data_IF_987861071909
#
_entry.id   IF_987861071909
#
_cell.length_a   1.000
_cell.length_b   1.000
_cell.length_c   1.000
_cell.angle_alpha   90.00
_cell.angle_beta   90.00
_cell.angle_gamma   90.00
#
_symmetry.space_group_name_H-M   'P 1'
#
loop_
_entity.id
_entity.type
_entity.pdbx_description
1 polymer ?
#
# COMPACT_ATOMS: atom_id res chain seq x y z
N UNK A 1 11.60 41.41 -51.02
CA UNK A 1 10.58 40.18 -50.95
C UNK A 1 9.88 40.40 -49.52
N UNK A 2 8.52 40.68 -49.63
CA UNK A 2 7.88 41.00 -48.79
C UNK A 2 7.81 39.89 -47.71
N UNK A 3 7.87 39.46 -46.16
CA UNK A 3 7.32 38.38 -45.76
C UNK A 3 5.75 38.54 -45.28
N UNK A 4 5.09 37.85 -45.49
CA UNK A 4 3.44 37.82 -45.64
C UNK A 4 3.17 37.57 -44.09
N UNK A 5 2.96 38.05 -43.27
CA UNK A 5 2.60 37.76 -41.71
C UNK A 5 1.52 36.90 -41.57
N UNK A 6 1.32 36.06 -41.71
CA UNK A 6 -0.67 34.67 -42.05
C UNK A 6 -0.71 35.02 -40.66
N UNK A 7 -0.88 35.86 -39.52
CA UNK A 7 -1.40 35.77 -37.94
C UNK A 7 -2.97 36.08 -38.51
N UNK A 8 -3.74 34.64 -38.69
CA UNK A 8 -5.50 35.35 -38.43
C UNK A 8 -5.44 36.02 -36.94
N UNK A 9 -6.59 37.05 -37.53
CA UNK A 9 -7.09 38.17 -35.96
C UNK A 9 -7.46 37.05 -34.92
N UNK A 10 -7.70 36.97 -33.86
CA UNK A 10 -8.52 36.38 -32.43
C UNK A 10 -9.71 36.48 -32.73
N UNK A 11 -10.34 37.28 -33.17
CA UNK A 11 -11.84 37.24 -33.91
C UNK A 11 -12.10 35.99 -34.57
N UNK A 12 -11.43 35.58 -35.33
CA UNK A 12 -11.78 34.50 -36.35
C UNK A 12 -11.28 32.94 -35.51
N UNK A 13 -10.58 33.15 -34.82
CA UNK A 13 -9.86 31.69 -33.86
C UNK A 13 -10.66 31.58 -32.92
N UNK A 14 -11.34 32.33 -32.67
CA UNK A 14 -12.76 32.15 -31.25
C UNK A 14 -13.86 31.62 -32.06
N UNK A 15 -14.35 31.86 -33.54
CA UNK A 15 -15.15 31.29 -34.32
C UNK A 15 -15.32 30.50 -34.71
N UNK A 16 -14.26 29.97 -35.27
CA UNK A 16 -13.82 28.60 -35.75
C UNK A 16 -13.48 27.11 -35.03
N UNK A 17 -13.69 27.64 -33.42
CA UNK A 17 -13.11 26.55 -32.28
C UNK A 17 -14.36 26.81 -31.12
N UNK A 18 -15.69 27.39 -31.94
CA UNK A 18 -17.09 27.48 -31.01
C UNK A 18 -17.45 25.90 -30.96
N UNK A 19 -17.57 24.64 -31.57
CA UNK A 19 -18.21 23.87 -31.01
C UNK A 19 -16.72 22.31 -31.37
N UNK A 20 -15.71 22.04 -30.27
CA UNK A 20 -14.83 21.11 -30.02
C UNK A 20 -13.13 21.42 -29.96
N UNK A 21 -13.34 22.35 -29.16
CA UNK A 21 -11.66 21.74 -28.57
C UNK A 21 -11.52 20.55 -27.72
N UNK A 22 -11.51 19.63 -27.92
CA UNK A 22 -10.55 18.43 -27.11
C UNK A 22 -9.16 19.15 -27.13
N UNK A 23 -8.99 19.90 -26.21
CA UNK A 23 -6.91 20.09 -25.79
C UNK A 23 -6.70 19.38 -25.48
N UNK A 24 -6.58 18.37 -26.38
CA UNK A 24 -5.00 17.15 -26.15
C UNK A 24 -3.72 18.40 -25.60
N UNK A 25 -3.87 18.63 -24.44
CA UNK A 25 -2.27 19.18 -24.25
C UNK A 25 -1.33 17.91 -23.51
N UNK A 26 -0.92 17.76 -24.65
CA UNK A 26 0.58 17.06 -24.84
C UNK A 26 1.22 17.43 -23.62
N UNK A 27 0.82 18.24 -22.52
CA UNK A 27 1.58 18.35 -21.27
C UNK A 27 2.14 17.57 -19.99
N UNK A 28 3.15 17.45 -20.33
CA UNK A 28 4.09 16.77 -19.10
C UNK A 28 3.55 17.34 -17.69
N UNK A 29 2.25 16.82 -17.55
CA UNK A 29 1.62 17.08 -16.11
C UNK A 29 1.43 15.41 -15.69
N UNK A 30 2.56 15.09 -15.03
CA UNK A 30 2.02 13.99 -14.07
C UNK A 30 1.15 13.87 -13.21
N UNK A 31 0.17 13.56 -13.44
CA UNK A 31 -1.54 13.86 -13.20
C UNK A 31 -0.98 13.31 -11.20
N UNK A 32 -1.46 14.86 -11.08
CA UNK A 32 -1.53 15.20 -9.53
C UNK A 32 -3.16 15.35 -9.58
N UNK A 33 -3.34 13.98 -9.56
CA UNK A 33 -4.93 13.41 -8.88
C UNK A 33 -4.99 13.90 -7.63
N UNK A 34 -6.27 14.86 -7.53
CA UNK A 34 -6.32 14.80 -6.33
C UNK A 34 -6.72 13.64 -5.11
N UNK A 35 -5.08 13.83 -4.47
CA UNK A 35 -5.01 13.65 -3.27
C UNK A 35 -6.16 14.78 -1.94
N UNK A 36 -6.87 14.29 -1.54
CA UNK A 36 -7.20 15.13 -0.21
C UNK A 36 -6.32 15.24 0.33
N UNK A 37 -5.69 16.55 0.67
CA UNK A 37 -5.08 16.92 1.66
C UNK A 37 -5.48 16.59 2.72
N UNK A 38 -5.12 15.46 3.45
CA UNK A 38 -5.92 14.97 4.55
C UNK A 38 -4.62 16.26 5.63
N UNK A 39 -4.89 17.15 5.72
CA UNK A 39 -3.91 18.10 7.07
C UNK A 39 -4.63 17.94 8.24
N UNK A 40 -4.21 16.25 8.75
CA UNK A 40 -4.12 15.78 10.17
C UNK A 40 -2.99 15.91 10.05
N UNK A 41 -2.15 16.66 11.17
CA UNK A 41 -0.84 16.36 11.97
C UNK A 41 -0.08 15.65 12.08
N UNK A 42 0.63 15.32 11.48
CA UNK A 42 1.54 13.98 10.91
C UNK A 42 1.59 13.39 12.29
N UNK A 43 1.63 12.79 12.92
CA UNK A 43 1.61 11.70 14.53
C UNK A 43 2.23 11.34 13.69
N UNK A 44 4.00 11.40 14.42
CA UNK A 44 5.14 9.98 14.16
C UNK A 44 4.50 8.46 14.30
N UNK A 45 4.64 7.92 13.33
CA UNK A 45 4.55 6.42 13.24
C UNK A 45 5.82 5.57 14.26
N UNK A 46 5.62 5.01 15.22
CA UNK A 46 6.26 4.16 15.59
C UNK A 46 6.06 3.31 15.22
N UNK A 47 7.30 2.33 14.88
CA UNK A 47 7.18 0.76 14.46
C UNK A 47 8.24 -0.32 15.32
N UNK A 48 8.36 -1.71 14.71
CA UNK A 48 8.76 -2.33 16.00
C UNK A 48 10.04 -2.56 14.67
N UNK A 49 11.09 -2.74 14.81
CA UNK A 49 12.02 -3.26 13.79
C UNK A 49 13.44 -2.24 12.92
N UNK A 50 13.99 -2.37 12.17
CA UNK A 50 15.00 -1.87 11.26
C UNK A 50 14.88 -1.09 10.05
N UNK A 51 13.82 -1.76 9.27
CA UNK A 51 12.98 -1.57 7.88
C UNK A 51 14.08 -1.54 7.03
N UNK A 52 14.88 -2.73 7.34
CA UNK A 52 16.47 -2.59 6.39
C UNK A 52 15.63 -3.15 4.88
N UNK A 53 14.82 -3.55 4.58
CA UNK A 53 14.41 -4.09 3.31
C UNK A 53 13.24 -3.77 2.92
N UNK A 54 12.65 -2.11 3.45
CA UNK A 54 11.28 -2.06 2.80
C UNK A 54 10.17 -2.76 2.94
N UNK A 55 9.97 -3.23 3.74
CA UNK A 55 8.77 -4.18 4.03
C UNK A 55 8.27 -3.82 5.04
N UNK A 56 7.03 -3.93 5.01
CA UNK A 56 5.65 -3.13 5.82
C UNK A 56 5.06 -4.64 6.10
N UNK A 57 4.96 -4.24 7.70
CA UNK A 57 3.74 -5.18 8.54
C UNK A 57 2.86 -4.71 9.14
N UNK A 58 1.67 -5.08 8.84
CA UNK A 58 0.60 -4.28 9.53
C UNK A 58 -0.33 -5.28 10.21
N UNK A 59 -0.45 -4.79 11.53
CA UNK A 59 -1.46 -5.75 12.28
C UNK A 59 -2.28 -5.27 13.49
N UNK A 60 -3.33 -5.73 13.59
CA UNK A 60 -4.29 -5.40 14.77
C UNK A 60 -4.44 -6.15 15.57
N UNK A 61 -4.13 -5.78 17.23
CA UNK A 61 -3.65 -6.33 18.14
C UNK A 61 -4.30 -5.61 19.40
N UNK A 62 -5.53 -5.35 19.90
CA UNK A 62 -5.77 -4.30 20.84
C UNK A 62 -4.99 -4.53 22.01
N UNK A 63 -4.68 -5.72 22.26
CA UNK A 63 -4.10 -6.49 23.98
C UNK A 63 -2.53 -5.98 24.13
N UNK A 64 -1.75 -5.73 22.68
CA UNK A 64 -0.64 -5.73 22.58
C UNK A 64 -0.18 -4.20 22.07
N UNK A 65 1.15 -3.26 22.43
CA UNK A 65 1.80 -2.46 21.91
C UNK A 65 2.12 -2.81 20.07
N UNK A 66 2.80 -3.97 19.95
CA UNK A 66 3.16 -4.01 18.64
C UNK A 66 2.04 -5.69 18.35
N UNK A 67 2.67 -6.39 18.98
CA UNK A 67 1.94 -7.97 18.89
C UNK A 67 2.04 -8.54 19.56
N UNK A 68 0.92 -9.75 20.50
CA UNK A 68 0.83 -10.58 21.51
C UNK A 68 1.90 -11.65 20.93
N UNK A 69 2.51 -12.11 22.19
CA UNK A 69 4.07 -12.90 22.36
C UNK A 69 3.80 -14.38 20.93
N UNK A 70 2.63 -15.07 21.52
CA UNK A 70 2.34 -16.41 20.12
C UNK A 70 2.30 -15.70 18.73
N UNK A 71 1.84 -14.80 18.49
CA UNK A 71 1.59 -14.20 17.23
C UNK A 71 2.96 -13.42 16.89
N UNK A 72 3.57 -13.26 17.46
CA UNK A 72 5.16 -12.62 17.41
C UNK A 72 5.63 -13.83 16.94
N UNK A 73 5.61 -14.92 18.02
CA UNK A 73 6.69 -16.08 17.37
C UNK A 73 6.19 -16.76 16.18
N UNK A 74 4.97 -16.91 15.82
CA UNK A 74 4.78 -16.83 14.33
C UNK A 74 5.24 -16.38 13.42
N UNK A 75 4.98 -14.79 13.61
CA UNK A 75 5.38 -13.77 12.41
C UNK A 75 7.14 -14.02 12.46
N UNK A 76 7.83 -14.28 13.08
CA UNK A 76 9.22 -14.82 13.42
C UNK A 76 9.45 -16.02 12.90
N UNK A 77 8.54 -17.02 12.77
CA UNK A 77 8.85 -18.26 12.22
C UNK A 77 8.42 -17.71 10.62
N UNK A 78 7.27 -17.38 10.45
CA UNK A 78 6.81 -16.92 9.03
C UNK A 78 8.25 -16.06 8.49
N UNK A 79 8.65 -15.37 8.36
CA UNK A 79 9.76 -14.07 8.28
C UNK A 79 11.27 -15.28 7.90
N UNK A 80 11.23 -16.11 9.07
CA UNK A 80 12.56 -16.95 8.90
C UNK A 80 12.62 -17.66 7.68
N UNK A 81 11.17 -18.51 7.57
CA UNK A 81 11.27 -19.18 6.42
C UNK A 81 10.91 -18.42 5.05
N UNK A 82 11.38 -17.49 5.30
CA UNK A 82 11.46 -16.14 3.81
C UNK A 82 13.20 -15.90 3.83
N UNK A 83 13.73 -16.43 4.87
CA UNK A 83 15.17 -15.80 4.97
C UNK A 83 15.26 -14.29 5.32
N UNK A 84 14.31 -13.83 6.27
CA UNK A 84 13.78 -12.72 6.77
C UNK A 84 14.31 -12.34 8.45
N UNK A 85 13.97 -11.32 9.09
CA UNK A 85 14.35 -10.57 10.48
C UNK A 85 13.50 -9.93 10.67
N UNK A 86 13.15 -9.48 11.91
CA UNK A 86 12.69 -8.26 12.85
C UNK A 86 13.00 -7.02 12.18
N UNK A 87 14.75 -7.15 11.87
CA UNK A 87 15.30 -6.14 11.27
C UNK A 87 14.88 -6.01 10.16
N UNK A 88 14.99 -6.38 9.30
CA UNK A 88 14.07 -6.30 7.80
C UNK A 88 13.14 -5.69 7.58
N UNK A 89 12.14 -5.95 8.97
CA UNK A 89 10.91 -5.12 8.75
C UNK A 89 11.09 -3.90 9.25
N UNK A 90 9.40 -3.05 9.14
CA UNK A 90 8.91 -2.55 10.15
C UNK A 90 7.40 -3.09 10.19
N UNK A 91 7.52 -3.34 11.39
CA UNK A 91 6.28 -3.64 12.34
C UNK A 91 5.09 -2.84 13.00
N UNK A 92 3.76 -2.50 12.37
CA UNK A 92 3.21 -1.48 12.91
C UNK A 92 2.02 -2.18 13.48
N UNK A 93 1.25 -1.74 14.77
CA UNK A 93 -0.04 -2.26 15.26
C UNK A 93 -1.07 -0.64 14.76
N UNK A 94 -1.67 -1.15 13.91
CA UNK A 94 -2.84 -0.54 14.13
C UNK A 94 -4.70 -0.31 14.88
N UNK A 95 -4.08 -0.77 15.92
CA UNK A 95 -5.31 -1.08 16.86
C UNK A 95 -5.20 0.48 17.44
N UNK A 96 -6.48 0.98 17.64
CA UNK A 96 -6.79 2.12 18.09
C UNK A 96 -6.42 3.18 17.14
N UNK A 97 -5.74 3.43 15.70
CA UNK A 97 -5.20 3.98 15.22
C UNK A 97 -5.81 4.54 13.85
N UNK A 98 -6.06 5.71 13.43
CA UNK A 98 -6.84 5.67 11.74
C UNK A 98 -5.81 6.31 10.66
N UNK A 99 -4.70 5.25 10.29
CA UNK A 99 -4.01 5.46 9.72
C UNK A 99 -4.38 4.97 8.15
N UNK A 100 -4.60 6.35 6.80
CA UNK A 100 -4.76 5.67 5.66
C UNK A 100 -3.25 5.22 5.45
N UNK A 101 -3.26 4.24 4.52
CA UNK A 101 -2.14 3.59 4.03
C UNK A 101 -1.56 4.22 3.45
N UNK A 102 -1.69 5.60 2.94
CA UNK A 102 -0.99 6.83 1.92
C UNK A 102 -0.30 7.54 3.23
N UNK A 103 -0.76 7.11 4.34
CA UNK A 103 -0.09 8.24 5.26
C UNK A 103 0.67 7.57 5.83
N UNK A 104 0.79 6.31 5.88
CA UNK A 104 1.92 4.81 6.49
C UNK A 104 3.12 4.88 5.73
N UNK A 105 3.10 4.68 4.45
CA UNK A 105 3.32 5.09 3.11
C UNK A 105 4.66 6.14 3.02
N UNK A 106 3.67 7.50 3.45
CA UNK A 106 4.60 8.80 2.85
C UNK A 106 5.79 8.34 4.21
N UNK A 107 5.53 8.10 5.87
CA UNK A 107 6.29 7.50 6.55
C UNK A 107 7.36 7.14 6.65
N UNK A 108 6.71 5.32 6.20
CA UNK A 108 7.47 4.44 6.28
C UNK A 108 7.59 3.78 4.57
N UNK A 109 8.56 4.29 3.63
CA UNK A 109 8.26 3.98 2.15
C UNK A 109 8.82 2.58 2.45
N UNK A 110 7.70 2.11 1.86
CA UNK A 110 7.97 0.54 1.62
C UNK A 110 7.60 -0.53 0.15
N UNK A 111 8.33 -1.28 -0.19
CA UNK A 111 8.13 -1.93 -1.58
C UNK A 111 6.95 -3.27 -1.24
N UNK A 112 6.97 -3.67 -0.21
CA UNK A 112 6.45 -5.01 0.09
C UNK A 112 5.65 -4.59 1.75
N UNK A 113 3.87 -4.30 1.73
CA UNK A 113 3.13 -4.00 2.80
C UNK A 113 2.15 -6.09 2.80
N UNK A 114 2.09 -6.19 3.84
CA UNK A 114 1.59 -7.47 4.59
C UNK A 114 1.00 -6.90 5.55
N UNK A 115 -0.44 -7.38 5.35
CA UNK A 115 -1.33 -6.88 6.23
C UNK A 115 -2.65 -8.00 6.70
N UNK A 116 -1.98 -7.63 8.50
CA UNK A 116 -3.11 -8.77 8.82
C UNK A 116 -4.41 -8.32 9.45
N UNK A 117 -5.20 -9.12 9.28
CA UNK A 117 -6.68 -8.70 10.11
C UNK A 117 -7.40 -7.11 9.98
N UNK A 118 -6.74 -6.61 9.24
CA UNK A 118 -7.26 -5.43 8.29
C UNK A 118 -7.99 -5.18 7.60
N UNK A 119 -9.32 -4.33 8.04
CA UNK A 119 -10.38 -4.42 6.48
C UNK A 119 -9.58 -3.28 5.56
N UNK A 120 -9.63 -3.54 3.90
CA UNK A 120 -9.10 -2.28 2.99
C UNK A 120 -9.36 -1.39 3.41
N UNK A 121 -11.00 -0.64 3.86
CA UNK A 121 -12.13 0.42 4.26
C UNK A 121 -11.19 1.17 5.51
N UNK A 122 -10.63 0.50 6.07
CA UNK A 122 -9.65 1.28 7.47
C UNK A 122 -8.37 1.62 6.75
N UNK A 123 -8.06 1.46 5.60
CA UNK A 123 -6.48 1.89 5.26
C UNK A 123 -7.10 2.77 4.08
N UNK A 124 -8.02 3.25 3.84
CA UNK A 124 -8.71 4.20 2.71
C UNK A 124 -8.45 3.46 1.58
N UNK A 125 -8.07 1.87 0.89
CA UNK A 125 -7.97 1.57 -0.12
C UNK A 125 -9.05 1.05 -0.78
N UNK A 126 -9.51 1.74 -1.79
CA UNK A 126 -10.71 1.91 -2.70
C UNK A 126 -10.68 0.60 -3.91
N UNK A 127 -9.55 -0.36 -3.87
CA UNK A 127 -8.89 -1.51 -4.48
C UNK A 127 -10.05 -2.80 -4.31
N UNK A 128 -10.14 -3.77 -4.77
CA UNK A 128 -10.83 -4.96 -4.83
C UNK A 128 -9.70 -5.69 -4.23
N UNK A 129 -10.17 -6.21 -3.18
CA UNK A 129 -8.89 -6.88 -2.20
C UNK A 129 -9.22 -8.50 -1.93
N UNK A 130 -8.50 -9.56 -2.39
CA UNK A 130 -8.72 -10.57 -1.88
C UNK A 130 -7.75 -11.43 -1.12
N UNK A 131 -8.15 -11.90 -0.34
CA UNK A 131 -6.73 -12.79 0.52
C UNK A 131 -6.08 -13.56 0.30
N UNK A 132 -5.13 -13.42 0.29
CA UNK A 132 -3.41 -14.07 0.01
C UNK A 132 -3.00 -14.01 -1.47
N UNK A 133 -3.83 -13.34 -2.32
CA UNK A 133 -3.62 -12.58 -3.59
C UNK A 133 -2.50 -11.21 -3.41
N UNK A 134 -1.85 -11.31 -3.98
CA UNK A 134 -0.86 -10.17 -3.92
C UNK A 134 -1.72 -9.42 -5.12
N UNK A 135 -1.26 -7.77 -4.51
CA UNK A 135 -2.01 -6.46 -5.11
C UNK A 135 -1.04 -5.68 -5.49
N UNK A 136 -1.09 -4.86 -6.52
CA UNK A 136 0.09 -3.86 -7.21
C UNK A 136 -0.53 -2.51 -6.37
N UNK A 137 -0.08 -1.92 -5.71
CA UNK A 137 -0.68 -0.42 -5.57
C UNK A 137 0.50 0.47 -6.16
N UNK A 138 0.41 1.65 -7.18
CA UNK A 138 1.29 1.97 -7.52
C UNK A 138 2.91 1.02 -7.95
N UNK A 139 4.13 0.94 -6.84
CA UNK A 139 5.47 0.89 -7.02
C UNK A 139 5.44 -0.44 -5.62
N UNK A 140 4.11 -0.38 -4.78
CA UNK A 140 4.07 -1.30 -3.99
C UNK A 140 3.18 -2.30 -3.83
N UNK A 141 3.94 -3.75 -3.57
CA UNK A 141 2.99 -4.88 -3.42
C UNK A 141 2.66 -5.04 -2.19
N UNK A 142 0.86 -5.09 -1.68
CA UNK A 142 0.34 -5.33 -0.84
C UNK A 142 -0.32 -6.98 -0.87
N UNK A 143 -0.41 -7.21 0.35
CA UNK A 143 -0.88 -8.80 0.31
C UNK A 143 -1.81 -8.83 1.50
N UNK A 144 -3.11 -9.20 1.63
CA UNK A 144 -3.97 -9.50 2.56
C UNK A 144 -4.39 -10.95 3.02
N UNK A 145 -4.05 -11.03 4.59
CA UNK A 145 -3.97 -12.16 5.06
C UNK A 145 -4.85 -11.98 6.42
N UNK A 146 -5.51 -13.00 6.72
CA UNK A 146 -6.24 -13.82 8.08
C UNK A 146 -5.59 -12.95 9.31
N UNK A 147 -6.26 -13.06 10.36
CA UNK A 147 -5.33 -12.89 11.51
C UNK A 147 -4.10 -13.87 11.70
N UNK A 148 -3.13 -13.64 12.44
CA UNK A 148 -1.95 -14.16 12.68
C UNK A 148 -2.71 -15.37 13.80
N UNK A 149 -3.28 -14.84 15.05
CA UNK A 149 -4.31 -16.03 15.70
C UNK A 149 -4.71 -17.03 15.13
N UNK A 150 -5.49 -17.19 13.99
CA UNK A 150 -6.47 -18.28 13.12
C UNK A 150 -5.49 -19.04 12.69
N UNK A 151 -3.82 -18.79 12.08
CA UNK A 151 -2.83 -19.55 11.95
C UNK A 151 -2.01 -19.97 13.05
N UNK A 152 -2.80 -20.08 14.51
CA UNK A 152 -1.46 -20.58 15.47
C UNK A 152 -1.98 -21.63 15.93
N UNK A 153 -3.25 -22.44 15.55
CA UNK A 153 -3.43 -24.01 15.59
C UNK A 153 -3.08 -24.88 15.51
N UNK A 154 -3.17 -26.13 15.86
CA UNK A 154 -2.58 -27.38 15.18
C UNK A 154 -3.81 -28.31 13.97
N UNK A 155 -5.08 -27.80 14.42
CA UNK A 155 -6.10 -27.85 13.67
C UNK A 155 -6.19 -27.90 11.77
N UNK A 156 -6.42 -28.61 11.20
CA UNK A 156 -6.74 -28.22 9.54
C UNK A 156 -6.83 -26.67 9.17
N UNK A 157 -7.70 -26.16 9.89
CA UNK A 157 -7.82 -25.17 9.30
C UNK A 157 -6.63 -23.64 9.08
N UNK A 158 -6.23 -24.24 10.29
CA UNK A 158 -4.75 -23.25 10.82
C UNK A 158 -3.96 -23.48 9.29
N UNK A 159 -4.05 -24.88 9.27
CA UNK A 159 -3.16 -25.55 8.61
C UNK A 159 -3.23 -24.98 6.74
N UNK A 160 -4.10 -24.59 6.67
CA UNK A 160 -4.77 -24.45 5.53
C UNK A 160 -4.15 -23.43 5.04
N UNK A 161 -4.66 -22.10 6.35
CA UNK A 161 -4.38 -20.84 6.10
C UNK A 161 -2.87 -20.67 6.21
N UNK A 162 -1.87 -21.28 6.80
CA UNK A 162 -0.53 -21.20 6.67
C UNK A 162 0.03 -21.34 5.74
N UNK A 163 -0.74 -22.67 4.50
CA UNK A 163 -0.28 -22.68 3.27
C UNK A 163 -0.71 -21.84 2.63
N UNK A 164 -1.93 -21.08 2.41
CA UNK A 164 -1.94 -20.39 1.65
C UNK A 164 -1.74 -18.37 1.69
N UNK A 165 -1.29 -18.63 3.12
CA UNK A 165 -0.06 -16.99 3.07
C UNK A 165 1.28 -17.91 2.59
N UNK A 166 1.65 -18.43 2.87
CA UNK A 166 3.04 -19.39 2.52
C UNK A 166 3.12 -19.21 0.98
N UNK A 167 2.31 -19.60 0.32
CA UNK A 167 1.99 -19.76 -0.79
C UNK A 167 2.20 -18.22 -2.31
N UNK A 168 1.50 -17.17 -1.48
CA UNK A 168 1.69 -15.81 -1.46
C UNK A 168 2.79 -15.35 -1.37
N UNK A 169 3.16 -15.54 -0.20
CA UNK A 169 4.88 -15.08 0.09
C UNK A 169 5.95 -15.24 -0.50
N UNK A 170 5.78 -16.85 -1.26
CA UNK A 170 6.71 -17.12 -2.27
C UNK A 170 6.60 -16.86 -3.37
N UNK A 171 5.46 -16.44 -4.17
CA UNK A 171 5.47 -15.35 -5.30
C UNK A 171 5.96 -14.21 -5.50
N UNK A 172 5.75 -13.40 -3.99
CA UNK A 172 6.06 -12.04 -3.56
C UNK A 172 7.63 -12.19 -3.26
N UNK A 173 8.10 -12.59 -2.16
CA UNK A 173 9.79 -12.38 -2.49
C UNK A 173 10.41 -13.58 -3.15
N UNK A 174 9.67 -14.08 -4.49
CA UNK A 174 10.57 -15.11 -5.53
C UNK A 174 11.32 -16.15 -4.66
N UNK A 175 11.03 -16.77 -3.94
CA UNK A 175 11.20 -17.66 -2.93
C UNK A 175 11.12 -19.58 -3.26
#
# INVERSE_FOLDING_TARGET
MKEVNNKLPNSVLVQLYKESIVLCEVAKNVDKKETAEDNTPTVPIKFLGEHQKKILVLVQDINAVHLNERAFDLLTSILNACKLTIADIALINLANKNFSLHQILTQVPSDFVLIFDINPTQLKIKLPTKLYTPILLGATQLLFSNNLSTMQGLDQDSKIEKTKLWSALKIIFKL
#
